data_IF_705280466931
#
_entry.id   IF_705280466931
#
_cell.length_a   1.000
_cell.length_b   1.000
_cell.length_c   1.000
_cell.angle_alpha   90.00
_cell.angle_beta   90.00
_cell.angle_gamma   90.00
#
_symmetry.space_group_name_H-M   'P 1'
#
loop_
_entity.id
_entity.type
_entity.pdbx_description
1 polymer ?
#
# COMPACT_ATOMS: atom_id res chain seq x y z
N UNK A 1 5.44 -7.96 20.08
CA UNK A 1 4.37 -7.18 19.03
C UNK A 1 3.47 -6.46 20.46
N UNK A 2 3.98 -5.98 21.07
CA UNK A 2 2.94 -5.15 22.31
C UNK A 2 3.16 -4.00 21.56
N UNK A 3 4.58 -3.16 21.42
CA UNK A 3 4.86 -2.16 20.71
C UNK A 3 4.01 -1.71 19.24
N UNK A 4 3.44 -2.65 18.94
CA UNK A 4 2.01 -2.33 17.39
C UNK A 4 1.65 -1.44 18.09
N UNK A 5 0.33 -1.74 19.24
CA UNK A 5 -0.37 -1.46 19.77
C UNK A 5 -0.68 -0.28 20.86
N UNK A 6 1.06 -0.09 21.21
CA UNK A 6 0.80 0.78 22.05
C UNK A 6 0.03 2.42 21.76
N UNK A 7 -0.15 3.21 22.51
CA UNK A 7 -0.76 4.48 22.63
C UNK A 7 0.14 5.60 21.75
N UNK A 8 1.31 5.16 22.16
CA UNK A 8 2.73 6.50 21.62
C UNK A 8 2.51 6.15 20.33
N UNK A 9 2.57 7.32 18.95
CA UNK A 9 2.43 6.98 17.65
C UNK A 9 4.07 6.79 17.42
N UNK A 10 5.03 7.65 18.04
CA UNK A 10 6.37 7.65 17.94
C UNK A 10 6.94 5.85 17.86
N UNK A 11 6.41 5.54 19.12
CA UNK A 11 6.70 4.06 19.58
C UNK A 11 6.02 3.21 18.09
N UNK A 12 5.05 3.13 17.98
CA UNK A 12 4.15 2.32 16.77
C UNK A 12 5.17 2.62 15.54
N UNK A 13 5.89 3.37 15.05
CA UNK A 13 6.46 4.06 13.98
C UNK A 13 7.57 3.11 14.26
N UNK A 14 8.56 3.40 15.12
CA UNK A 14 9.79 2.13 15.27
C UNK A 14 9.14 1.20 15.27
N UNK A 15 8.40 0.30 16.01
CA UNK A 15 7.95 -1.13 16.11
C UNK A 15 7.76 -0.87 14.52
N UNK A 16 7.08 -0.49 13.63
CA UNK A 16 6.51 -0.91 11.92
C UNK A 16 7.79 -1.03 11.62
N UNK A 17 8.98 -0.29 11.51
CA UNK A 17 10.10 -0.03 11.30
C UNK A 17 11.00 -1.61 11.55
N UNK A 18 10.79 -2.12 12.83
CA UNK A 18 11.40 -2.99 13.27
C UNK A 18 10.97 -4.33 12.95
N UNK A 19 9.71 -4.24 13.18
CA UNK A 19 8.88 -5.34 12.96
C UNK A 19 8.89 -5.54 11.01
N UNK A 20 9.25 -4.80 10.36
CA UNK A 20 9.87 -4.94 8.63
C UNK A 20 11.21 -5.46 8.61
N UNK A 21 12.33 -5.12 9.34
CA UNK A 21 13.44 -5.54 9.79
C UNK A 21 13.58 -7.01 10.25
N UNK A 22 12.57 -7.07 11.04
CA UNK A 22 12.65 -9.32 11.26
C UNK A 22 11.99 -9.54 10.49
N UNK A 23 11.21 -9.06 9.90
CA UNK A 23 10.50 -9.65 8.97
C UNK A 23 11.31 -9.95 7.57
N UNK A 24 12.06 -8.95 7.44
CA UNK A 24 13.33 -9.20 6.08
C UNK A 24 14.47 -10.38 6.46
N UNK A 25 14.41 -10.46 7.96
CA UNK A 25 15.32 -11.15 8.30
C UNK A 25 14.58 -12.67 8.65
N UNK A 26 13.79 -12.70 8.74
CA UNK A 26 12.83 -14.19 9.09
C UNK A 26 11.72 -14.09 8.44
N UNK A 27 11.10 -14.75 7.33
CA UNK A 27 10.07 -14.40 6.55
C UNK A 27 9.02 -15.21 7.52
N UNK A 28 9.35 -15.93 8.27
CA UNK A 28 8.16 -17.23 8.52
C UNK A 28 7.18 -16.26 10.01
N UNK A 29 8.04 -14.45 9.81
CA UNK A 29 7.16 -14.33 11.22
C UNK A 29 6.47 -13.40 9.89
N UNK A 30 5.72 -13.23 8.66
CA UNK A 30 4.81 -12.21 8.03
C UNK A 30 3.90 -12.84 8.62
N UNK A 31 3.44 -13.97 8.66
CA UNK A 31 2.01 -14.77 8.87
C UNK A 31 1.74 -13.71 10.32
N UNK A 32 2.45 -13.84 11.34
CA UNK A 32 2.27 -12.93 12.67
C UNK A 32 2.00 -11.44 12.17
N UNK A 33 2.79 -10.76 11.66
CA UNK A 33 3.10 -9.36 12.00
C UNK A 33 2.15 -8.95 10.52
N UNK A 34 1.47 -9.56 9.17
CA UNK A 34 0.59 -9.29 8.38
C UNK A 34 -0.87 -8.49 9.50
N UNK A 35 -1.09 -9.55 9.74
CA UNK A 35 -2.51 -9.21 10.64
C UNK A 35 -2.20 -7.74 11.41
N UNK A 36 -1.26 -7.63 11.87
CA UNK A 36 -1.44 -6.26 12.63
C UNK A 36 -0.84 -5.14 11.63
N UNK A 37 0.12 -4.96 10.30
CA UNK A 37 0.07 -4.17 9.58
C UNK A 37 -1.53 -3.82 9.14
N UNK A 38 -2.46 -4.68 8.97
CA UNK A 38 -3.78 -4.29 8.61
C UNK A 38 -4.26 -3.42 9.43
N UNK A 39 -4.19 -3.99 10.69
CA UNK A 39 -4.59 -2.81 11.32
C UNK A 39 -4.27 -1.33 11.23
N UNK A 40 -2.45 -1.23 11.40
CA UNK A 40 -2.23 -0.25 11.07
C UNK A 40 -2.25 0.31 9.68
N UNK A 41 -2.50 -0.18 8.98
CA UNK A 41 -2.81 0.78 7.37
C UNK A 41 -4.30 1.79 7.61
N UNK A 42 -5.24 1.54 9.01
CA UNK A 42 -6.20 2.00 9.46
C UNK A 42 -5.54 2.87 10.71
N UNK A 43 -4.72 3.54 11.16
CA UNK A 43 -3.74 4.01 12.07
C UNK A 43 -3.90 5.59 12.06
N UNK A 44 -5.19 6.66 13.36
CA UNK A 44 -5.05 7.72 12.99
C UNK A 44 -3.91 8.79 12.65
N UNK A 45 -2.77 8.03 13.27
CA UNK A 45 -1.48 8.96 12.79
C UNK A 45 -0.88 8.92 11.62
N UNK A 46 -0.80 9.70 10.72
CA UNK A 46 -0.34 9.91 9.53
C UNK A 46 1.41 9.27 9.38
N UNK A 47 2.08 9.71 10.45
CA UNK A 47 3.23 9.14 10.22
C UNK A 47 3.35 7.43 10.63
N UNK A 48 3.06 6.69 11.69
CA UNK A 48 2.67 5.44 11.13
C UNK A 48 1.57 4.44 10.10
N UNK A 49 0.60 5.36 9.69
CA UNK A 49 0.09 4.72 8.32
C UNK A 49 1.20 5.15 6.93
N UNK A 50 2.03 6.10 7.04
CA UNK A 50 2.70 5.89 6.48
C UNK A 50 4.36 5.17 6.16
N UNK A 51 4.44 4.91 7.98
CA UNK A 51 5.77 3.78 7.55
C UNK A 51 5.28 2.23 7.52
N UNK A 52 3.89 1.99 7.92
CA UNK A 52 3.03 1.00 7.65
C UNK A 52 2.86 1.08 6.13
N UNK A 53 2.47 1.50 4.99
CA UNK A 53 2.31 1.56 3.43
C UNK A 53 3.83 1.25 3.26
N UNK A 54 5.27 2.17 3.59
CA UNK A 54 5.85 1.42 3.05
C UNK A 54 6.73 0.55 3.58
N UNK A 55 6.79 0.02 4.76
CA UNK A 55 6.64 -1.59 4.98
C UNK A 55 6.10 -2.51 4.07
N UNK A 56 4.93 -2.42 4.01
CA UNK A 56 4.12 -3.03 2.77
C UNK A 56 4.94 -3.26 1.76
N UNK A 57 5.20 -2.16 1.33
CA UNK A 57 5.27 -1.39 -0.50
C UNK A 57 6.53 -2.55 -0.71
N UNK A 58 7.59 -2.22 0.58
CA UNK A 58 9.23 -3.05 0.53
C UNK A 58 9.11 -4.57 0.63
N UNK A 59 7.74 -5.45 1.47
CA UNK A 59 7.45 -6.48 1.54
C UNK A 59 7.26 -6.94 0.13
N UNK A 60 6.56 -6.25 -0.80
CA UNK A 60 5.58 -6.36 -2.34
C UNK A 60 6.59 -6.48 -2.72
N UNK A 61 7.49 -5.48 -3.49
CA UNK A 61 8.78 -5.90 -3.73
C UNK A 61 9.52 -6.86 -4.07
N UNK A 62 9.68 -7.91 -2.81
CA UNK A 62 9.96 -8.86 -2.90
C UNK A 62 9.03 -10.28 -3.00
N UNK A 63 7.80 -10.24 -2.19
CA UNK A 63 7.05 -11.03 -2.02
C UNK A 63 5.51 -10.59 -2.37
N UNK A 64 4.80 -10.13 -3.56
CA UNK A 64 4.02 -9.66 -3.41
C UNK A 64 2.62 -10.06 -3.20
N UNK A 65 2.80 -11.57 -3.48
CA UNK A 65 1.38 -12.61 -3.14
C UNK A 65 0.98 -12.18 -1.72
N UNK A 66 2.06 -12.52 -0.61
CA UNK A 66 1.89 -12.30 0.50
C UNK A 66 1.28 -10.59 1.12
N UNK A 67 1.16 -10.05 0.10
CA UNK A 67 0.53 -8.92 0.60
C UNK A 67 -0.61 -8.88 -0.24
N UNK A 68 -1.00 -9.84 -0.87
CA UNK A 68 -2.96 -10.28 -1.19
C UNK A 68 -3.45 -9.98 -0.27
N UNK A 69 -3.67 -10.19 0.87
CA UNK A 69 -4.48 -10.27 2.26
C UNK A 69 -4.71 -8.70 2.57
N UNK A 70 -4.39 -7.89 2.10
CA UNK A 70 -4.00 -6.27 2.61
C UNK A 70 -4.72 -5.31 1.22
N UNK A 71 -5.10 -5.90 0.43
CA UNK A 71 -5.67 -5.19 -0.91
C UNK A 71 -6.93 -4.72 0.07
N UNK A 72 -7.78 -5.14 0.40
CA UNK A 72 -9.32 -4.30 1.06
C UNK A 72 -8.86 -3.08 1.84
N UNK A 73 -7.52 -2.84 2.69
CA UNK A 73 -6.99 -2.00 3.25
C UNK A 73 -6.66 -0.73 2.18
N UNK A 74 -5.66 -1.39 1.57
CA UNK A 74 -4.58 -0.98 0.62
C UNK A 74 -6.04 0.07 -0.53
N UNK A 75 -6.88 -0.50 -0.55
CA UNK A 75 -7.66 -0.17 -1.62
C UNK A 75 -8.99 1.31 -0.89
N UNK A 76 -9.33 0.68 0.38
CA UNK A 76 -9.40 2.08 0.79
C UNK A 76 -9.17 2.92 1.10
N UNK A 77 -7.37 2.83 1.08
CA UNK A 77 -6.22 4.20 1.05
C UNK A 77 -6.51 5.02 0.06
N UNK A 78 -6.10 3.94 -0.90
CA UNK A 78 -6.21 4.67 -2.48
C UNK A 78 -7.15 5.58 -2.74
N UNK A 79 -8.48 4.92 -2.64
CA UNK A 79 -10.19 5.68 -2.61
C UNK A 79 -10.34 7.22 -1.91
N UNK A 80 -9.58 6.85 -0.73
CA UNK A 80 -9.75 7.88 0.06
C UNK A 80 -8.77 8.75 0.21
N UNK A 81 -7.84 8.82 -0.05
CA UNK A 81 -6.83 9.76 0.28
C UNK A 81 -6.52 10.95 -0.33
N UNK A 82 -6.05 12.14 0.46
CA UNK A 82 -5.73 13.53 -0.60
C UNK A 82 -4.23 13.73 -0.54
N UNK A 83 -3.46 12.62 0.01
CA UNK A 83 -2.00 13.13 0.25
C UNK A 83 -1.50 12.32 -0.86
N UNK A 84 -1.24 13.67 -2.27
CA UNK A 84 -0.47 13.07 -2.87
C UNK A 84 0.99 11.86 -2.79
N UNK A 85 1.96 11.78 -2.20
CA UNK A 85 3.08 11.31 -1.44
C UNK A 85 2.10 9.59 -1.17
N UNK A 86 0.85 9.56 -0.66
CA UNK A 86 0.64 8.19 -0.21
C UNK A 86 -0.05 7.58 -1.40
N UNK A 87 -0.82 8.19 -2.42
CA UNK A 87 -1.30 8.37 -3.65
C UNK A 87 -0.43 7.10 -4.49
N UNK A 88 0.85 7.93 -4.96
CA UNK A 88 1.81 7.62 -5.67
C UNK A 88 2.45 6.19 -4.79
N UNK A 89 2.57 6.32 -3.55
CA UNK A 89 3.24 4.73 -3.19
C UNK A 89 2.25 3.87 -2.73
N UNK A 90 0.62 4.10 -2.57
CA UNK A 90 0.05 3.13 -3.33
C UNK A 90 -0.09 2.51 -4.65
N UNK A 91 -0.40 3.88 -5.80
CA UNK A 91 -0.40 3.11 -7.05
C UNK A 91 1.03 2.33 -7.66
N UNK A 92 2.00 2.52 -6.84
CA UNK A 92 3.20 1.82 -7.43
C UNK A 92 3.23 0.97 -6.27
N UNK A 93 2.55 0.42 -5.15
CA UNK A 93 2.70 -0.78 -4.80
C UNK A 93 1.37 -1.91 -5.14
N UNK A 94 -0.14 -1.31 -6.01
CA UNK A 94 -0.56 -1.61 -6.88
C UNK A 94 -0.05 -2.24 -8.23
N UNK A 95 1.03 -1.33 -8.66
CA UNK A 95 1.39 -2.31 -9.56
C UNK A 95 2.34 -3.38 -9.08
N UNK A 96 2.85 -3.55 -8.34
CA UNK A 96 3.09 -4.51 -7.90
C UNK A 96 2.68 -5.59 -7.58
N UNK A 97 1.03 -5.76 -7.23
CA UNK A 97 0.13 -6.60 -6.96
C UNK A 97 -0.74 -6.91 -8.44
N UNK A 98 -0.42 -6.37 -9.15
CA UNK A 98 -1.39 -6.20 -10.32
C UNK A 98 -0.95 -7.97 -11.03
N UNK A 99 0.26 -7.97 -10.91
CA UNK A 99 1.08 -9.05 -11.78
C UNK A 99 0.58 -10.62 -11.34
N UNK A 100 0.31 -10.55 -9.71
CA UNK A 100 -0.34 -11.56 -8.80
C UNK A 100 -1.93 -11.73 -8.45
N UNK A 101 -2.59 -10.84 -9.08
CA UNK A 101 -4.32 -10.72 -8.94
C UNK A 101 -4.75 -10.13 -10.17
N UNK A 102 -5.55 -11.40 -10.88
CA UNK A 102 -5.76 -10.59 -11.80
C UNK A 102 -7.40 -10.32 -12.16
N UNK A 103 -7.57 -10.16 -11.30
CA UNK A 103 -8.80 -8.81 -10.96
C UNK A 103 -8.64 -7.61 -10.83
N UNK A 104 -7.43 -7.43 -10.23
CA UNK A 104 -7.27 -6.26 -9.86
C UNK A 104 -6.88 -4.98 -10.90
N UNK A 105 -6.00 -5.68 -12.31
CA UNK A 105 -6.72 -4.40 -12.73
C UNK A 105 -7.16 -3.84 -13.52
N UNK A 106 -8.40 -4.62 -13.82
CA UNK A 106 -9.74 -4.32 -14.12
C UNK A 106 -10.21 -3.39 -13.42
N UNK A 107 -10.55 -3.70 -12.40
CA UNK A 107 -10.83 -2.77 -11.27
C UNK A 107 -10.00 -1.19 -10.66
N UNK A 108 -8.48 -0.89 -10.85
CA UNK A 108 -8.32 0.23 -11.20
C UNK A 108 -8.48 1.40 -12.16
N UNK A 109 -9.04 0.76 -13.08
CA UNK A 109 -9.51 1.44 -14.19
C UNK A 109 -10.33 2.87 -13.48
N UNK A 110 -11.54 2.71 -12.61
CA UNK A 110 -12.08 3.79 -12.22
C UNK A 110 -11.82 4.32 -11.03
N UNK A 111 -10.58 3.93 -10.10
CA UNK A 111 -9.93 4.94 -9.42
C UNK A 111 -9.02 5.65 -10.18
N UNK A 112 -7.69 5.47 -11.29
CA UNK A 112 -7.12 5.84 -12.01
C UNK A 112 -7.95 7.15 -12.79
N UNK A 113 -9.10 6.95 -13.04
CA UNK A 113 -9.88 7.89 -13.55
C UNK A 113 -10.44 8.87 -12.95
N UNK A 114 -11.10 8.23 -11.60
CA UNK A 114 -11.23 9.74 -10.75
C UNK A 114 -10.24 9.89 -10.50
N UNK A 115 -8.66 10.07 -10.20
CA UNK A 115 -7.53 10.45 -9.80
C UNK A 115 -7.07 11.77 -10.51
N UNK A 116 -7.47 11.26 -11.71
CA UNK A 116 -7.11 11.84 -13.23
C UNK A 116 -8.26 13.04 -13.06
N UNK A 117 -9.61 13.10 -13.50
CA UNK A 117 -10.25 14.08 -13.03
C UNK A 117 -9.96 15.33 -11.85
N UNK A 118 -9.22 14.60 -10.78
CA UNK A 118 -9.57 15.21 -9.40
C UNK A 118 -8.11 15.96 -8.77
N UNK A 119 -6.88 15.35 -9.28
CA UNK A 119 -5.98 15.84 -8.87
C UNK A 119 -5.24 17.30 -9.67
N UNK A 120 -4.78 17.89 -9.23
CA UNK A 120 -3.77 19.11 -9.53
C UNK A 120 -2.41 18.79 -9.55
N UNK A 121 -2.06 17.85 -9.28
CA UNK A 121 -0.32 17.24 -8.86
C UNK A 121 0.03 16.85 -9.93
N UNK A 122 0.86 17.13 -11.11
CA UNK A 122 1.41 16.24 -11.93
C UNK A 122 1.98 15.05 -11.91
N UNK A 123 2.83 15.06 -10.60
CA UNK A 123 3.27 13.72 -9.93
C UNK A 123 2.33 12.77 -10.23
N UNK A 124 1.30 12.78 -9.45
CA UNK A 124 -0.06 12.15 -9.52
C UNK A 124 -0.80 11.82 -10.68
N UNK A 125 -0.88 12.32 -11.62
CA UNK A 125 -1.00 12.11 -13.10
C UNK A 125 -0.44 11.74 -13.77
N UNK A 126 0.93 11.96 -13.85
CA UNK A 126 1.90 11.05 -14.54
C UNK A 126 2.26 9.55 -13.98
N UNK A 127 1.56 8.84 -12.42
CA UNK A 127 2.19 7.74 -11.77
C UNK A 127 0.49 7.09 -12.41
N UNK A 128 -1.18 8.03 -12.58
CA UNK A 128 -2.06 7.06 -12.60
C UNK A 128 -1.86 6.92 -14.02
N UNK A 129 -1.37 7.67 -15.18
CA UNK A 129 -1.17 7.48 -16.60
C UNK A 129 -0.14 6.13 -16.82
N UNK A 130 0.68 6.11 -16.14
CA UNK A 130 1.75 4.73 -15.99
C UNK A 130 1.02 3.47 -15.22
N UNK A 131 0.54 3.50 -14.47
CA UNK A 131 -0.31 2.55 -13.87
C UNK A 131 -1.32 1.95 -14.80
N UNK A 132 -1.88 3.02 -15.70
CA UNK A 132 -2.83 2.89 -16.64
C UNK A 132 -2.27 2.34 -18.28
N UNK A 133 -1.28 2.64 -18.38
CA UNK A 133 -0.75 2.38 -19.82
C UNK A 133 0.03 0.56 -19.15
N UNK A 134 0.46 0.50 -18.24
CA UNK A 134 1.14 -1.06 -18.25
C UNK A 134 0.03 -2.09 -17.57
N UNK A 135 -1.34 -1.90 -17.08
CA UNK A 135 -1.96 -2.64 -16.39
C UNK A 135 -3.50 -2.64 -16.99
N UNK A 136 -3.81 -1.49 -17.43
CA UNK A 136 -5.18 -2.02 -17.94
C UNK A 136 -5.39 -2.66 -19.14
N UNK A 137 -6.66 -3.32 -19.28
CA UNK A 137 -7.07 -3.96 -20.50
C UNK A 137 -6.97 -2.61 -21.60
N UNK A 138 -6.22 -3.19 -22.86
CA UNK A 138 -6.77 -2.14 -24.03
C UNK A 138 -8.31 -3.09 -24.40
N UNK A 139 -9.33 -2.13 -24.65
CA UNK A 139 -10.48 -3.09 -25.06
C UNK A 139 -10.21 -3.02 -26.40
N UNK A 140 -10.10 -3.82 -27.11
CA UNK A 140 -10.22 -4.07 -28.44
C UNK A 140 -11.64 -4.08 -29.38
#
# INVERSE_FOLDING_TARGET
MKLLATPNPYLRKKAVLCTFCLCEKYPQLLHSAFPKFRDLLSDEDQGVLTATVTAVAEIAARSPRNCLILVPQLWHLLVNTRNNWLTIKLLKLFQLLCPVEDRLPGKLAKPLINLLQSTKAKSVEVECILTGIEFLPLEH
#
